data_IF_063064423540
#
_entry.id   IF_063064423540
#
_cell.length_a   1.000
_cell.length_b   1.000
_cell.length_c   1.000
_cell.angle_alpha   90.00
_cell.angle_beta   90.00
_cell.angle_gamma   90.00
#
_symmetry.space_group_name_H-M   'P 1'
#
loop_
_entity.id
_entity.type
_entity.pdbx_description
1 polymer ?
#
# COMPACT_ATOMS: atom_id res chain seq x y z
N UNK A 1 12.40 -10.42 38.22
CA UNK A 1 11.58 -9.18 37.26
C UNK A 1 12.34 -9.52 35.89
N UNK A 2 10.85 -9.57 35.14
CA UNK A 2 11.30 -10.34 33.91
C UNK A 2 11.73 -9.37 33.04
N UNK A 3 13.07 -9.70 31.82
CA UNK A 3 13.52 -8.38 31.23
C UNK A 3 12.13 -7.74 30.26
N UNK A 4 12.20 -6.44 30.33
CA UNK A 4 10.89 -5.96 29.44
C UNK A 4 11.87 -5.78 27.95
N UNK A 5 11.47 -6.85 27.19
CA UNK A 5 11.67 -6.74 25.73
C UNK A 5 11.95 -5.44 25.22
N UNK A 6 12.57 -4.70 24.92
CA UNK A 6 12.95 -3.24 25.07
C UNK A 6 12.68 -3.55 23.20
N UNK A 7 12.39 -3.24 22.77
CA UNK A 7 12.02 -3.14 21.17
C UNK A 7 13.77 -2.32 21.12
N UNK A 8 14.17 -2.49 19.72
CA UNK A 8 15.57 -1.76 19.73
C UNK A 8 15.04 -0.33 18.98
N UNK A 9 16.02 0.34 19.62
CA UNK A 9 15.45 1.92 18.72
C UNK A 9 15.32 2.40 17.33
N UNK A 10 16.28 1.74 16.80
CA UNK A 10 15.99 2.06 15.64
C UNK A 10 14.64 1.17 14.87
N UNK A 11 14.08 0.32 15.54
CA UNK A 11 12.75 -0.38 15.14
C UNK A 11 11.88 0.34 15.62
N UNK A 12 11.45 0.53 16.87
CA UNK A 12 10.74 2.06 17.30
C UNK A 12 10.85 3.38 16.17
N UNK A 13 11.78 3.79 15.85
CA UNK A 13 12.09 4.96 14.64
C UNK A 13 11.14 4.54 13.77
N UNK A 14 11.44 3.47 13.35
CA UNK A 14 10.87 3.34 11.75
C UNK A 14 9.05 3.48 12.37
N UNK A 15 8.66 2.33 13.52
CA UNK A 15 7.51 2.28 13.68
C UNK A 15 6.43 3.22 14.02
N UNK A 16 7.14 4.31 14.56
CA UNK A 16 6.66 5.69 14.53
C UNK A 16 6.48 6.63 13.63
N UNK A 17 7.42 6.16 12.94
CA UNK A 17 8.18 7.51 11.88
C UNK A 17 6.82 6.96 10.98
N UNK A 18 6.46 5.88 10.56
CA UNK A 18 4.99 4.91 9.63
C UNK A 18 3.85 5.74 10.21
N UNK A 19 3.68 5.69 11.32
CA UNK A 19 2.34 6.11 11.77
C UNK A 19 2.01 7.59 11.63
N UNK A 20 3.66 8.71 11.99
CA UNK A 20 3.14 9.88 11.71
C UNK A 20 3.12 10.02 10.31
N UNK A 21 4.18 9.60 9.58
CA UNK A 21 3.97 9.92 8.06
C UNK A 21 2.84 9.33 7.53
N UNK A 22 2.06 8.21 7.74
CA UNK A 22 0.72 8.26 7.27
C UNK A 22 -0.36 8.65 7.69
N UNK A 23 -0.34 9.08 8.88
CA UNK A 23 -1.21 10.01 9.40
C UNK A 23 -1.76 12.03 9.24
N UNK A 24 -0.12 12.12 9.26
CA UNK A 24 0.03 13.62 8.65
C UNK A 24 0.83 13.82 7.86
N UNK A 25 1.46 13.18 6.96
CA UNK A 25 2.34 13.20 5.80
C UNK A 25 3.76 13.20 5.92
N UNK A 26 4.22 13.51 4.71
CA UNK A 26 5.70 13.50 5.10
C UNK A 26 5.94 14.78 5.64
N UNK A 27 5.24 15.57 4.61
CA UNK A 27 5.76 17.68 4.76
C UNK A 27 5.32 17.80 5.99
N UNK A 28 4.12 17.81 7.09
CA UNK A 28 4.01 17.65 8.15
C UNK A 28 4.54 17.15 9.21
N UNK A 29 5.02 15.72 8.78
CA UNK A 29 5.48 15.34 9.79
C UNK A 29 7.10 15.73 10.29
N UNK A 30 7.57 16.10 11.12
CA UNK A 30 8.81 16.96 12.14
C UNK A 30 9.73 15.70 12.67
N UNK A 31 11.00 15.50 12.38
CA UNK A 31 12.07 14.88 13.20
C UNK A 31 11.46 14.97 15.01
N UNK A 32 11.44 16.49 15.62
CA UNK A 32 11.01 16.50 16.91
C UNK A 32 9.90 15.93 17.11
N UNK A 33 8.43 15.73 16.16
CA UNK A 33 7.10 15.12 16.82
C UNK A 33 7.76 13.81 16.61
N UNK A 34 8.38 12.81 15.89
CA UNK A 34 8.48 11.60 15.84
C UNK A 34 9.43 10.99 17.29
N UNK A 35 10.69 12.23 17.38
CA UNK A 35 11.71 11.49 18.67
C UNK A 35 10.47 11.74 19.76
N UNK A 36 9.64 13.15 20.08
CA UNK A 36 8.62 13.19 21.14
C UNK A 36 8.10 11.76 21.71
N UNK A 37 7.17 11.24 20.19
CA UNK A 37 6.47 10.35 20.19
C UNK A 37 7.05 9.05 20.25
N UNK A 38 7.83 8.96 20.06
CA UNK A 38 9.27 7.53 20.52
C UNK A 38 9.43 7.40 21.59
N UNK A 39 9.61 8.43 22.30
CA UNK A 39 10.11 8.95 23.54
C UNK A 39 11.65 8.47 23.79
N UNK A 40 12.56 8.97 22.49
CA UNK A 40 13.98 8.92 22.12
C UNK A 40 14.43 10.25 22.46
N UNK A 41 15.68 10.20 22.48
CA UNK A 41 16.78 11.14 22.16
C UNK A 41 17.36 11.68 20.67
N UNK A 42 17.56 12.82 20.86
CA UNK A 42 17.64 13.41 19.05
C UNK A 42 18.96 12.62 18.73
N UNK A 43 19.86 12.58 20.06
CA UNK A 43 21.33 12.37 19.41
C UNK A 43 21.38 10.36 19.15
N UNK A 44 19.97 9.48 19.52
CA UNK A 44 20.03 8.15 19.38
C UNK A 44 19.40 8.02 18.39
N UNK A 45 18.61 9.47 17.39
CA UNK A 45 18.41 9.08 16.34
C UNK A 45 19.07 8.95 15.30
N UNK A 46 20.53 10.55 15.17
CA UNK A 46 21.50 10.42 14.02
C UNK A 46 22.31 9.23 14.48
N UNK A 47 22.32 8.29 15.71
CA UNK A 47 23.01 6.89 15.27
C UNK A 47 23.10 6.27 14.01
N UNK A 48 21.57 6.25 13.88
CA UNK A 48 20.75 5.42 13.19
C UNK A 48 20.34 5.83 11.67
N UNK A 49 20.30 6.97 11.64
CA UNK A 49 20.07 8.35 10.58
C UNK A 49 20.38 9.41 10.49
N UNK A 50 20.54 10.04 8.89
CA UNK A 50 21.03 11.35 9.09
C UNK A 50 20.70 12.00 9.02
N UNK A 51 19.17 11.84 9.01
CA UNK A 51 17.80 12.88 8.85
C UNK A 51 16.64 12.54 8.42
N UNK A 52 15.57 13.31 8.36
CA UNK A 52 13.91 12.60 8.31
C UNK A 52 14.06 11.92 6.84
N UNK A 53 14.70 12.69 5.55
CA UNK A 53 14.63 11.35 4.40
C UNK A 53 15.27 10.40 4.45
N UNK A 54 16.48 10.18 5.21
CA UNK A 54 16.78 8.72 5.33
C UNK A 54 15.73 7.90 6.40
N UNK A 55 15.59 8.64 7.21
CA UNK A 55 14.65 7.50 8.42
C UNK A 55 13.23 7.37 7.62
N UNK A 56 12.81 8.06 6.75
CA UNK A 56 11.70 7.81 6.27
C UNK A 56 11.76 6.73 4.41
N UNK A 57 12.78 6.95 3.93
CA UNK A 57 13.51 5.88 3.32
C UNK A 57 13.52 4.78 3.65
N UNK A 58 14.08 4.48 4.54
CA UNK A 58 14.47 3.28 5.43
C UNK A 58 12.92 2.86 6.04
N UNK A 59 12.14 3.24 6.27
CA UNK A 59 10.99 3.52 6.88
C UNK A 59 9.56 2.89 5.86
N UNK A 60 9.54 3.58 4.13
CA UNK A 60 9.29 3.24 2.99
C UNK A 60 9.61 1.28 2.71
N UNK A 61 11.19 1.25 2.97
CA UNK A 61 11.22 0.11 2.25
C UNK A 61 11.01 -1.15 3.85
N UNK A 62 11.15 -0.82 4.85
CA UNK A 62 10.97 -1.80 5.80
C UNK A 62 9.52 -2.26 6.32
N UNK A 63 8.59 -0.75 6.35
CA UNK A 63 7.49 -1.00 7.25
C UNK A 63 6.46 -0.94 6.05
N UNK A 64 6.59 0.19 5.30
CA UNK A 64 5.50 0.47 4.10
C UNK A 64 5.32 -0.79 3.10
N UNK A 65 6.43 -0.91 2.53
CA UNK A 65 6.16 -1.95 1.25
C UNK A 65 5.88 -3.29 1.80
N UNK A 66 6.45 -4.08 3.37
CA UNK A 66 5.81 -5.46 3.83
C UNK A 66 4.22 -5.52 3.87
N UNK A 67 3.89 -4.12 4.01
CA UNK A 67 2.30 -3.89 4.40
C UNK A 67 1.67 -4.05 3.41
N UNK A 68 2.40 -3.23 2.57
CA UNK A 68 1.84 -3.22 1.16
C UNK A 68 1.82 -4.74 0.44
N UNK A 69 2.41 -5.74 0.53
CA UNK A 69 2.28 -6.56 -0.02
C UNK A 69 1.15 -7.63 0.93
N UNK A 70 1.16 -7.71 2.23
CA UNK A 70 -0.31 -8.40 2.60
C UNK A 70 -1.28 -7.76 1.86
N UNK A 71 -1.97 -6.77 1.51
CA UNK A 71 -2.86 -6.94 0.40
C UNK A 71 -2.61 -6.24 -0.90
N UNK A 72 -1.53 -6.67 -1.57
CA UNK A 72 -1.47 -6.35 -3.25
C UNK A 72 -0.95 -8.31 -3.54
N UNK A 73 -0.49 -8.98 -2.33
CA UNK A 73 -0.04 -10.23 -2.81
C UNK A 73 -1.25 -10.68 -3.49
N UNK A 74 -1.52 -10.94 -4.92
CA UNK A 74 -1.97 -11.03 -5.75
C UNK A 74 -1.62 -13.04 -5.86
N UNK A 75 -1.11 -13.74 -5.16
CA UNK A 75 -1.04 -14.49 -5.78
C UNK A 75 -1.77 -15.85 -5.76
N UNK A 76 -1.83 -16.91 -6.89
CA UNK A 76 -3.25 -17.73 -7.14
C UNK A 76 -3.43 -18.39 -5.58
N UNK A 77 -4.42 -18.80 -5.13
CA UNK A 77 -4.47 -19.36 -4.49
C UNK A 77 -5.13 -20.86 -4.78
N UNK A 78 -4.32 -22.14 -4.47
CA UNK A 78 -4.88 -23.29 -5.11
C UNK A 78 -6.65 -23.48 -4.67
N UNK A 79 -7.51 -24.13 -5.89
CA UNK A 79 -8.98 -24.26 -5.61
C UNK A 79 -9.44 -23.04 -6.31
N UNK A 80 -9.28 -21.74 -5.98
CA UNK A 80 -9.76 -20.28 -6.50
C UNK A 80 -9.62 -20.05 -7.49
N UNK A 81 -10.66 -19.50 -8.27
CA UNK A 81 -10.46 -18.20 -9.18
C UNK A 81 -10.11 -16.53 -9.02
N UNK A 82 -9.57 -16.43 -10.12
CA UNK A 82 -8.74 -15.16 -10.23
C UNK A 82 -9.81 -13.93 -9.53
N UNK A 83 -11.00 -14.15 -10.06
CA UNK A 83 -11.89 -13.50 -9.05
C UNK A 83 -12.18 -13.49 -7.78
N UNK A 84 -12.02 -14.74 -7.13
CA UNK A 84 -12.23 -14.62 -5.96
C UNK A 84 -10.99 -14.38 -5.30
N UNK A 85 -9.90 -14.38 -5.73
CA UNK A 85 -8.67 -13.83 -5.37
C UNK A 85 -8.85 -11.89 -4.94
N UNK A 86 -9.49 -11.79 -6.16
CA UNK A 86 -9.74 -10.49 -6.32
C UNK A 86 -10.48 -9.71 -5.34
N UNK A 87 -11.79 -10.59 -5.14
CA UNK A 87 -12.72 -9.99 -4.19
C UNK A 87 -12.66 -10.30 -2.96
N UNK A 88 -11.78 -11.61 -2.49
CA UNK A 88 -11.04 -11.53 -1.14
C UNK A 88 -10.18 -10.69 -0.67
N UNK A 89 -9.38 -9.83 -1.97
CA UNK A 89 -8.20 -9.08 -1.60
C UNK A 89 -9.38 -7.66 -1.17
N UNK A 90 -10.54 -7.32 -1.84
CA UNK A 90 -11.02 -6.51 -1.40
C UNK A 90 -12.01 -6.29 -0.78
N UNK A 91 -11.95 -7.62 0.05
CA UNK A 91 -13.15 -7.42 1.25
C UNK A 91 -11.64 -7.33 2.60
N UNK A 92 -10.70 -7.79 2.36
CA UNK A 92 -9.77 -7.46 3.00
C UNK A 92 -9.22 -5.63 3.63
N UNK A 93 -9.15 -5.26 2.22
CA UNK A 93 -8.99 -4.14 2.17
C UNK A 93 -10.23 -3.01 2.85
N UNK A 94 -11.48 -3.64 2.40
CA UNK A 94 -12.48 -2.66 3.09
C UNK A 94 -12.53 -2.88 4.73
N UNK A 95 -12.11 -4.08 5.29
CA UNK A 95 -11.83 -4.38 6.99
C UNK A 95 -10.42 -3.39 7.32
N UNK A 96 -9.50 -2.95 6.37
CA UNK A 96 -8.64 -2.04 6.69
C UNK A 96 -8.78 -1.03 7.65
N UNK A 97 -9.39 -0.52 8.97
CA UNK A 97 -9.64 0.56 9.29
C UNK A 97 -8.87 1.51 8.60
N UNK A 98 -7.17 1.57 9.02
CA UNK A 98 -6.32 2.64 8.88
C UNK A 98 -6.14 3.28 6.70
N UNK A 99 -6.14 1.94 6.15
CA UNK A 99 -6.71 2.53 4.69
C UNK A 99 -8.07 2.94 4.51
N UNK A 100 -9.25 2.50 5.03
CA UNK A 100 -11.06 3.14 4.72
C UNK A 100 -10.22 4.66 5.08
N UNK A 101 -9.95 5.16 6.48
CA UNK A 101 -9.57 6.45 6.96
C UNK A 101 -8.73 7.39 6.38
N UNK A 102 -8.07 6.51 5.77
CA UNK A 102 -6.46 7.56 5.73
C UNK A 102 -6.13 7.21 4.13
N UNK A 103 -6.87 6.46 3.49
CA UNK A 103 -6.20 5.99 2.35
C UNK A 103 -5.49 4.96 2.53
N UNK A 104 -4.86 5.17 1.05
CA UNK A 104 -3.62 4.32 0.58
C UNK A 104 -1.87 4.80 0.76
N UNK A 105 -1.22 4.21 2.13
CA UNK A 105 0.21 5.14 2.52
C UNK A 105 0.62 5.12 1.12
N UNK A 106 1.29 4.24 0.65
CA UNK A 106 1.86 4.43 -1.13
C UNK A 106 1.40 5.34 -1.65
N UNK A 107 0.33 5.86 -2.00
CA UNK A 107 -0.08 6.29 -2.96
C UNK A 107 -0.04 7.99 -2.26
N UNK A 108 -0.52 8.10 -1.24
CA UNK A 108 -0.41 9.42 -0.56
C UNK A 108 1.22 9.94 -0.93
N UNK A 109 2.13 8.81 -0.28
CA UNK A 109 3.50 9.54 -0.64
C UNK A 109 4.34 9.65 -1.91
N UNK A 110 3.36 8.83 -3.12
CA UNK A 110 3.78 9.53 -4.37
C UNK A 110 3.34 10.33 -5.08
N UNK A 111 2.48 11.17 -4.39
CA UNK A 111 1.48 12.30 -4.72
C UNK A 111 1.80 13.38 -4.16
N UNK A 112 2.55 13.38 -2.79
CA UNK A 112 3.10 14.33 -2.18
C UNK A 112 5.05 14.27 -2.47
N UNK A 113 5.78 13.26 -2.61
CA UNK A 113 6.85 13.44 -2.73
C UNK A 113 7.87 13.09 -4.23
N UNK A 114 6.95 12.79 -5.24
CA UNK A 114 7.42 12.23 -6.59
C UNK A 114 8.01 13.13 -7.31
N UNK A 115 6.86 14.56 -7.06
CA UNK A 115 6.92 15.91 -7.99
C UNK A 115 8.30 16.69 -7.00
N UNK A 116 8.62 15.91 -6.13
CA UNK A 116 9.51 17.13 -5.86
C UNK A 116 11.35 16.23 -5.54
N UNK A 117 10.93 15.00 -5.35
CA UNK A 117 12.41 14.33 -4.72
C UNK A 117 12.45 13.22 -6.15
N UNK A 118 13.47 13.40 -6.54
CA UNK A 118 13.70 11.53 -7.51
C UNK A 118 14.18 10.71 -6.76
N UNK A 119 14.63 10.84 -5.80
CA UNK A 119 15.19 9.31 -4.98
C UNK A 119 13.49 8.56 -4.55
N UNK A 120 12.86 9.59 -4.09
CA UNK A 120 11.30 9.12 -3.44
C UNK A 120 10.22 8.58 -4.37
N UNK A 121 10.84 9.36 -5.86
CA UNK A 121 10.01 9.02 -7.32
C UNK A 121 10.46 7.38 -7.55
N UNK A 122 11.83 7.33 -7.62
CA UNK A 122 12.23 5.96 -8.42
C UNK A 122 11.92 4.88 -7.38
N UNK A 123 11.87 5.37 -6.03
CA UNK A 123 11.60 4.32 -5.07
C UNK A 123 10.17 3.28 -4.93
N UNK A 124 9.12 4.88 -5.32
CA UNK A 124 7.79 4.35 -5.27
C UNK A 124 7.34 3.93 -6.47
N UNK A 125 8.00 4.22 -7.57
CA UNK A 125 7.26 4.07 -8.75
C UNK A 125 7.52 2.37 -9.17
N UNK A 126 9.44 2.16 -8.75
CA UNK A 126 9.41 0.82 -9.03
C UNK A 126 8.23 -0.33 -7.81
N UNK A 127 7.91 0.24 -7.04
CA UNK A 127 7.34 -0.65 -6.40
C UNK A 127 5.80 -0.84 -6.52
N UNK A 128 5.25 0.61 -7.16
CA UNK A 128 4.15 0.40 -8.21
C UNK A 128 3.99 -0.36 -9.54
N UNK A 129 5.23 0.10 -10.22
CA UNK A 129 5.44 -1.26 -11.44
C UNK A 129 5.37 -3.12 -11.03
N UNK A 130 5.95 -3.41 -10.38
CA UNK A 130 6.24 -4.94 -9.77
C UNK A 130 4.41 -4.58 -9.14
N UNK A 131 3.41 -3.77 -8.42
CA UNK A 131 2.13 -4.05 -8.38
C UNK A 131 1.56 -4.52 -9.02
N UNK A 132 1.77 -3.53 -10.80
CA UNK A 132 0.88 -3.96 -11.59
C UNK A 132 0.96 -4.99 -12.50
N UNK A 133 2.36 -5.21 -12.17
CA UNK A 133 3.11 -6.65 -13.03
C UNK A 133 2.73 -7.73 -12.06
N UNK A 134 2.31 -7.59 -10.78
CA UNK A 134 1.95 -8.94 -9.90
C UNK A 134 0.30 -8.68 -10.70
N UNK A 135 -0.45 -8.01 -10.45
CA UNK A 135 -1.79 -8.31 -11.06
C UNK A 135 -2.39 -8.29 -12.56
N UNK A 136 -1.41 -7.93 -13.44
CA UNK A 136 -1.45 -8.72 -14.44
C UNK A 136 -1.06 -10.04 -14.96
N UNK A 137 0.07 -10.25 -14.20
CA UNK A 137 0.24 -12.12 -13.96
C UNK A 137 -0.37 -12.89 -13.59
N UNK A 138 -1.87 -12.59 -12.28
CA UNK A 138 -2.70 -12.91 -11.69
C UNK A 138 -3.56 -13.04 -13.06
N UNK A 139 -4.23 -11.91 -13.52
CA UNK A 139 -4.94 -12.05 -14.67
C UNK A 139 -4.76 -13.07 -15.87
N UNK A 140 -3.35 -13.24 -16.21
CA UNK A 140 -2.88 -13.96 -17.23
C UNK A 140 -3.23 -14.91 -16.65
N UNK A 141 -2.89 -15.73 -15.30
CA UNK A 141 -3.69 -17.14 -15.28
C UNK A 141 -4.73 -17.72 -14.78
N UNK A 142 -5.69 -16.73 -14.89
CA UNK A 142 -7.08 -16.62 -15.34
C UNK A 142 -7.23 -16.60 -16.79
N UNK A 143 -6.59 -16.44 -17.46
CA UNK A 143 -6.48 -17.04 -19.33
C UNK A 143 -6.22 -18.46 -19.41
N UNK A 144 -5.13 -18.52 -18.88
CA UNK A 144 -4.78 -19.98 -18.88
C UNK A 144 -5.53 -21.06 -18.55
N UNK A 145 -6.13 -20.89 -17.12
CA UNK A 145 -7.34 -21.43 -16.47
C UNK A 145 -8.43 -21.69 -17.41
N UNK A 146 -8.67 -20.40 -18.25
CA UNK A 146 -9.86 -20.52 -19.10
C UNK A 146 -11.14 -19.71 -18.42
N UNK A 147 -10.55 -19.04 -17.15
CA UNK A 147 -11.74 -18.03 -16.58
C UNK A 147 -12.22 -17.11 -17.55
N UNK A 148 -11.15 -16.70 -18.15
CA UNK A 148 -10.95 -15.04 -18.83
C UNK A 148 -10.59 -15.23 -20.17
N UNK A 149 -11.29 -14.55 -21.22
CA UNK A 149 -10.85 -14.99 -22.66
C UNK A 149 -9.71 -13.92 -22.69
N UNK A 150 -8.97 -14.74 -24.35
CA UNK A 150 -7.87 -13.94 -24.62
C UNK A 150 -7.88 -12.53 -24.85
N UNK A 151 -9.31 -11.89 -25.46
CA UNK A 151 -9.18 -10.29 -25.66
C UNK A 151 -8.85 -9.82 -24.46
N UNK A 152 -8.81 -10.15 -23.15
CA UNK A 152 -8.09 -9.42 -22.04
C UNK A 152 -6.89 -8.81 -22.00
N UNK A 153 -6.97 -7.25 -22.56
CA UNK A 153 -5.15 -7.00 -22.15
C UNK A 153 -5.17 -7.03 -20.61
N UNK A 154 -4.20 -7.94 -20.28
CA UNK A 154 -4.17 -8.11 -18.12
C UNK A 154 -3.48 -6.86 -18.27
N UNK A 155 -2.33 -6.25 -18.72
CA UNK A 155 -1.47 -4.92 -18.42
C UNK A 155 -2.35 -3.91 -18.07
N UNK A 156 -3.12 -3.65 -19.26
CA UNK A 156 -4.18 -1.89 -18.96
C UNK A 156 -5.16 -3.19 -17.89
N UNK A 157 -5.71 -3.85 -17.90
CA UNK A 157 -6.67 -4.67 -16.74
C UNK A 157 -6.29 -4.18 -15.56
N UNK A 158 -4.73 -4.70 -15.53
CA UNK A 158 -4.29 -4.15 -14.13
C UNK A 158 -3.92 -2.82 -13.27
N UNK A 159 -3.64 -1.95 -14.44
CA UNK A 159 -3.46 -0.52 -14.03
C UNK A 159 -5.04 -0.16 -14.05
N UNK A 160 -6.09 -0.43 -14.64
CA UNK A 160 -7.06 0.18 -14.12
C UNK A 160 -7.89 -0.19 -12.86
N UNK A 161 -7.48 -1.53 -12.29
CA UNK A 161 -7.90 -2.48 -10.92
C UNK A 161 -6.95 -1.64 -9.88
N UNK A 162 -5.31 -1.04 -10.00
CA UNK A 162 -5.03 -0.76 -9.18
C UNK A 162 -5.67 1.57 -9.34
N UNK A 163 -5.57 1.92 -10.28
CA UNK A 163 -5.92 3.04 -10.15
C UNK A 163 -7.44 3.38 -10.09
N UNK A 164 -8.02 2.78 -10.34
CA UNK A 164 -9.55 2.83 -9.95
C UNK A 164 -9.61 2.44 -7.79
N UNK A 165 -8.52 1.65 -7.69
CA UNK A 165 -8.81 1.18 -6.02
C UNK A 165 -8.18 2.62 -5.52
N UNK A 166 -6.98 3.18 -5.85
CA UNK A 166 -6.42 4.26 -5.59
C UNK A 166 -7.23 5.73 -5.61
N UNK A 167 -8.37 5.75 -6.58
CA UNK A 167 -9.10 6.73 -6.62
C UNK A 167 -10.11 6.97 -5.68
N UNK A 168 -10.60 5.91 -5.38
CA UNK A 168 -11.54 5.31 -4.76
C UNK A 168 -11.07 5.80 -2.88
N UNK A 169 -9.56 5.09 -2.79
CA UNK A 169 -9.07 5.55 -1.20
C UNK A 169 -8.54 6.87 -1.31
N UNK A 170 -8.39 7.45 -2.25
CA UNK A 170 -7.67 9.38 -2.43
C UNK A 170 -8.88 9.79 -1.94
N UNK A 171 -10.19 9.22 -1.92
CA UNK A 171 -11.20 9.96 -1.04
C UNK A 171 -12.11 9.63 0.28
N UNK A 172 -11.07 9.04 0.89
CA UNK A 172 -10.84 7.93 2.06
C UNK A 172 -11.17 9.25 3.11
N UNK A 173 -10.37 10.22 3.37
CA UNK A 173 -10.15 11.11 4.37
C UNK A 173 -12.12 11.62 4.76
N UNK A 174 -12.32 11.71 3.29
CA UNK A 174 -13.67 12.67 3.18
C UNK A 174 -14.99 12.67 3.43
N UNK A 175 -15.11 10.96 2.32
CA UNK A 175 -16.29 10.74 1.59
C UNK A 175 -16.09 9.00 1.89
N UNK A 176 -14.83 8.37 2.00
CA UNK A 176 -14.81 6.75 2.05
C UNK A 176 -15.71 6.28 3.13
N UNK A 177 -16.13 5.08 3.33
CA UNK A 177 -17.01 4.30 3.93
C UNK A 177 -16.27 2.75 3.60
N UNK A 178 -16.25 1.72 4.07
CA UNK A 178 -16.17 0.25 3.95
C UNK A 178 -17.19 -0.19 2.91
N UNK A 179 -18.62 0.83 3.24
CA UNK A 179 -19.52 0.14 2.09
C UNK A 179 -18.99 0.87 0.61
N UNK A 180 -19.03 2.31 0.64
CA UNK A 180 -18.05 3.32 -0.50
C UNK A 180 -16.96 2.21 -1.57
N UNK A 181 -16.31 1.72 -0.78
CA UNK A 181 -14.95 0.89 -1.51
C UNK A 181 -15.66 -0.47 -1.95
N UNK A 182 -16.44 -0.63 -1.49
CA UNK A 182 -17.29 -2.29 -1.69
C UNK A 182 -17.54 -2.14 -3.07
N UNK A 183 -18.63 -1.11 -2.78
CA UNK A 183 -19.04 -0.57 -4.25
C UNK A 183 -18.54 -0.51 -5.44
N UNK A 184 -17.41 0.18 -5.20
CA UNK A 184 -16.23 0.18 -6.09
C UNK A 184 -15.95 -0.66 -7.27
N UNK A 185 -15.52 -1.42 -5.82
CA UNK A 185 -14.69 -2.71 -6.26
C UNK A 185 -15.48 -3.88 -6.75
N UNK A 186 -17.09 -4.12 -6.64
CA UNK A 186 -17.84 -5.11 -7.21
C UNK A 186 -17.89 -4.56 -9.00
N UNK A 187 -17.96 -2.79 -8.84
CA UNK A 187 -17.87 -2.37 -10.69
C UNK A 187 -16.48 -2.65 -11.40
N UNK A 188 -15.18 -2.84 -10.50
CA UNK A 188 -13.98 -3.13 -10.82
C UNK A 188 -14.57 -4.87 -11.29
N UNK A 189 -14.77 -5.59 -10.61
CA UNK A 189 -15.44 -7.11 -10.63
C UNK A 189 -16.21 -7.13 -12.14
N UNK A 190 -17.40 -6.34 -11.77
CA UNK A 190 -18.34 -6.58 -13.13
C UNK A 190 -18.22 -6.07 -14.42
N UNK A 191 -16.27 -5.79 -14.41
CA UNK A 191 -16.14 -4.70 -15.81
C UNK A 191 -15.32 -6.15 -16.33
N UNK A 192 -14.33 -7.05 -15.10
CA UNK A 192 -13.41 -7.73 -15.57
C UNK A 192 -14.58 -9.07 -15.66
N UNK A 193 -15.77 -9.36 -15.21
CA UNK A 193 -16.69 -10.33 -15.77
C UNK A 193 -17.17 -10.22 -17.91
N UNK A 194 -17.27 -9.02 -17.77
CA UNK A 194 -17.14 -8.93 -19.52
C UNK A 194 -16.53 -9.84 -20.49
N UNK A 195 -15.35 -10.32 -19.82
CA UNK A 195 -14.04 -11.18 -20.37
C UNK A 195 -14.39 -12.36 -19.47
N UNK A 196 -15.58 -12.79 -18.88
CA UNK A 196 -15.49 -14.62 -18.73
C UNK A 196 -15.87 -15.40 -19.98
N UNK A 197 -15.48 -16.65 -19.69
CA UNK A 197 -15.78 -17.39 -20.65
C UNK A 197 -17.26 -18.26 -20.45
#
# INVERSE_FOLDING_TARGET
MPKQNRQPTREKLLDITFDEVYIHGYTATSVDTILKTAGIPKGSMYHHFKGKKELVLAMVEERLFPKMELFFDFEPKEGKSVTDVLQGTFAAMAKNKPLITYGCPLYRLMVELSPIDVTFDKLLSTRVTKMQDNLALLLQKGIESGEFDETLNVKDFASYILESTWGVLSLSPSLSSSKHFLLHSKFILETLSNYNN
#
